data_IF_503028464416
#
_entry.id   IF_503028464416
#
_cell.length_a   1.000
_cell.length_b   1.000
_cell.length_c   1.000
_cell.angle_alpha   90.00
_cell.angle_beta   90.00
_cell.angle_gamma   90.00
#
_symmetry.space_group_name_H-M   'P 1'
#
loop_
_entity.id
_entity.type
_entity.pdbx_description
1 polymer ?
#
# COMPACT_ATOMS: atom_id res chain seq x y z
N UNK A 1 56.54 36.84 -39.27
CA UNK A 1 55.23 36.20 -38.91
C UNK A 1 55.10 34.62 -38.09
N UNK A 2 54.55 34.70 -36.70
CA UNK A 2 55.08 33.52 -36.45
C UNK A 2 53.62 33.80 -35.70
N UNK A 3 52.35 32.77 -35.83
CA UNK A 3 51.34 32.03 -35.63
C UNK A 3 50.87 31.11 -34.52
N UNK A 4 50.53 31.58 -33.29
CA UNK A 4 50.21 31.12 -32.31
C UNK A 4 49.11 30.04 -32.40
N UNK A 5 49.10 28.74 -32.23
CA UNK A 5 48.01 27.50 -32.16
C UNK A 5 47.61 27.88 -31.04
N UNK A 6 46.59 28.10 -30.64
CA UNK A 6 45.80 27.59 -28.90
C UNK A 6 45.23 26.59 -28.65
N UNK A 7 45.65 25.49 -28.05
CA UNK A 7 44.77 24.45 -28.08
C UNK A 7 43.77 24.71 -26.51
N UNK A 8 42.45 24.16 -26.91
CA UNK A 8 41.20 24.47 -25.95
C UNK A 8 40.87 22.97 -25.23
N UNK A 9 41.33 23.13 -23.82
CA UNK A 9 40.70 21.31 -23.50
C UNK A 9 39.80 21.58 -23.14
N UNK A 10 38.89 21.22 -23.53
CA UNK A 10 37.11 20.87 -22.78
C UNK A 10 37.30 19.69 -21.74
N UNK A 11 37.08 20.41 -20.44
CA UNK A 11 37.25 19.84 -19.46
C UNK A 11 35.30 19.27 -18.83
N UNK A 12 34.85 18.21 -19.17
CA UNK A 12 34.22 17.62 -19.17
C UNK A 12 33.88 17.67 -17.72
N UNK A 13 32.53 18.42 -17.01
CA UNK A 13 32.40 18.30 -15.44
C UNK A 13 31.01 17.40 -15.28
N UNK A 14 31.41 16.35 -14.40
CA UNK A 14 30.45 15.17 -13.91
C UNK A 14 29.33 15.65 -12.41
N UNK A 15 28.15 15.66 -13.76
CA UNK A 15 27.30 16.00 -12.73
C UNK A 15 26.99 14.75 -11.37
N UNK A 16 27.14 15.08 -10.25
CA UNK A 16 26.85 13.91 -9.30
C UNK A 16 25.50 14.03 -8.72
N UNK A 17 25.21 12.68 -9.27
CA UNK A 17 23.78 12.82 -8.60
C UNK A 17 24.16 12.05 -7.30
N UNK A 18 22.82 13.31 -6.42
CA UNK A 18 23.02 12.70 -5.03
C UNK A 18 21.69 11.95 -4.68
N UNK A 19 22.16 10.75 -4.84
CA UNK A 19 20.88 9.46 -4.02
C UNK A 19 20.52 9.77 -2.56
N UNK A 20 19.21 10.26 -2.71
CA UNK A 20 18.97 10.32 -1.25
C UNK A 20 18.51 9.08 -0.85
N UNK A 21 18.99 8.61 0.25
CA UNK A 21 18.39 7.63 1.43
C UNK A 21 16.66 7.65 1.35
N UNK A 22 16.09 6.60 1.20
CA UNK A 22 14.54 6.67 1.41
C UNK A 22 14.65 7.08 3.27
N UNK A 23 13.75 7.60 3.45
CA UNK A 23 13.31 8.01 4.84
C UNK A 23 12.38 6.68 4.78
N UNK A 24 12.12 6.24 6.44
CA UNK A 24 11.67 5.03 6.66
C UNK A 24 9.94 5.03 6.43
N UNK A 25 9.36 6.05 5.79
CA UNK A 25 7.99 6.85 5.35
C UNK A 25 8.17 6.26 3.86
N UNK A 26 9.44 6.12 3.24
CA UNK A 26 9.80 5.28 1.67
C UNK A 26 8.99 4.03 1.67
N UNK A 27 8.97 3.67 0.82
CA UNK A 27 9.37 2.51 0.45
C UNK A 27 10.83 2.72 -0.77
N UNK A 28 11.23 0.88 -0.28
CA UNK A 28 12.46 1.20 -1.61
C UNK A 28 12.45 0.77 -2.92
N UNK A 29 12.62 1.23 -3.53
CA UNK A 29 12.37 0.96 -5.03
C UNK A 29 12.29 -0.61 -5.56
N UNK A 30 11.93 -1.19 -6.64
CA UNK A 30 12.46 -2.78 -7.14
C UNK A 30 13.86 -2.76 -7.39
N UNK A 31 14.11 -2.02 -7.57
CA UNK A 31 15.79 -2.14 -8.16
C UNK A 31 16.79 -2.47 -7.10
N UNK A 32 16.25 -1.80 -6.05
CA UNK A 32 17.66 -2.30 -4.39
C UNK A 32 17.67 -4.27 -4.10
N UNK A 33 16.98 -4.34 -4.77
CA UNK A 33 16.26 -6.01 -4.19
C UNK A 33 17.04 -6.73 -5.36
N UNK A 34 17.64 -6.42 -6.60
CA UNK A 34 18.84 -7.31 -7.29
C UNK A 34 19.35 -7.87 -7.00
N UNK A 35 20.40 -7.28 -6.41
CA UNK A 35 21.42 -7.98 -5.50
C UNK A 35 21.15 -9.07 -4.70
N UNK A 36 20.03 -9.21 -4.74
CA UNK A 36 19.80 -10.99 -3.59
C UNK A 36 19.50 -11.74 -4.64
N UNK A 37 20.48 -12.38 -4.93
CA UNK A 37 20.76 -13.77 -5.63
C UNK A 37 19.54 -15.04 -5.73
N UNK A 38 19.57 -15.49 -4.47
CA UNK A 38 18.74 -16.38 -4.21
C UNK A 38 16.90 -15.82 -4.41
N UNK A 39 16.30 -16.63 -5.59
CA UNK A 39 14.67 -16.22 -6.11
C UNK A 39 14.09 -15.81 -5.06
N UNK A 40 14.39 -17.30 -4.10
CA UNK A 40 13.11 -17.20 -2.98
C UNK A 40 13.39 -16.05 -2.04
N UNK A 41 14.55 -15.81 -1.44
CA UNK A 41 14.92 -14.87 -0.58
C UNK A 41 14.56 -13.16 -1.36
N UNK A 42 14.93 -13.38 -2.66
CA UNK A 42 14.19 -12.04 -3.27
C UNK A 42 12.64 -11.93 -3.07
N UNK A 43 11.97 -12.91 -3.26
CA UNK A 43 10.40 -12.94 -3.57
C UNK A 43 9.86 -12.53 -2.15
N UNK A 44 10.77 -12.99 -1.05
CA UNK A 44 10.18 -12.97 0.78
C UNK A 44 10.64 -11.35 0.49
N UNK A 45 11.67 -10.94 -0.07
CA UNK A 45 12.16 -8.95 0.65
C UNK A 45 11.25 -8.36 0.05
N UNK A 46 11.03 -8.68 -1.25
CA UNK A 46 10.40 -7.96 -2.19
C UNK A 46 8.49 -7.69 -1.22
N UNK A 47 8.13 -8.30 -1.12
CA UNK A 47 6.99 -8.88 0.17
C UNK A 47 7.02 -8.33 1.13
N UNK A 48 8.05 -7.86 1.98
CA UNK A 48 8.55 -7.57 3.62
C UNK A 48 8.17 -6.37 2.95
N UNK A 49 8.80 -5.67 1.81
CA UNK A 49 8.72 -4.10 1.59
C UNK A 49 7.46 -3.51 1.21
N UNK A 50 6.65 -4.42 0.49
CA UNK A 50 5.08 -4.55 0.52
C UNK A 50 4.68 -4.89 1.41
N UNK A 51 5.00 -5.14 2.46
CA UNK A 51 4.14 -5.34 4.05
C UNK A 51 4.31 -4.55 4.63
N UNK A 52 4.70 -3.03 4.72
CA UNK A 52 5.05 -1.84 5.67
C UNK A 52 3.46 -1.12 4.97
N UNK A 53 3.38 -1.40 3.85
CA UNK A 53 1.77 -1.06 3.48
C UNK A 53 0.62 -1.64 4.44
N UNK A 54 1.13 -3.06 3.64
CA UNK A 54 -0.17 -4.03 4.15
C UNK A 54 -0.81 -4.16 5.66
N UNK A 55 0.39 -3.82 6.62
CA UNK A 55 0.33 -3.78 7.98
C UNK A 55 0.24 -2.47 8.63
N UNK A 56 0.22 -1.05 7.09
CA UNK A 56 0.00 -0.05 7.94
C UNK A 56 -1.69 0.67 8.15
N UNK A 57 -1.79 1.26 9.38
CA UNK A 57 -3.27 1.65 9.94
C UNK A 57 -4.14 2.06 8.41
N UNK A 58 -3.15 2.75 7.50
CA UNK A 58 -4.12 3.04 6.26
C UNK A 58 -4.69 1.73 5.69
N UNK A 59 -4.08 0.65 5.86
CA UNK A 59 -5.10 -0.86 5.31
C UNK A 59 -5.65 -1.43 6.27
N UNK A 60 -4.87 -1.46 7.24
CA UNK A 60 -5.41 -2.17 9.01
C UNK A 60 -6.89 -1.96 9.28
N UNK A 61 -6.71 -0.46 8.71
CA UNK A 61 -8.44 0.01 9.64
C UNK A 61 -9.53 -0.68 8.88
N UNK A 62 -9.00 -1.02 7.42
CA UNK A 62 -10.18 -1.22 6.46
C UNK A 62 -10.08 -2.75 6.43
N UNK A 63 -9.37 -3.65 6.78
CA UNK A 63 -9.92 -4.93 6.78
C UNK A 63 -9.42 -5.29 8.60
N UNK A 64 -10.06 -5.29 9.43
CA UNK A 64 -10.38 -5.42 10.79
C UNK A 64 -10.93 -6.75 11.00
N UNK A 65 -10.43 -6.78 11.93
CA UNK A 65 -10.25 -8.95 12.43
C UNK A 65 -12.09 -8.83 13.21
N UNK A 66 -12.17 -7.69 13.76
CA UNK A 66 -14.13 -7.91 14.19
C UNK A 66 -14.96 -6.88 12.94
N UNK A 67 -16.11 -6.75 13.78
CA UNK A 67 -17.47 -6.63 12.65
C UNK A 67 -16.80 -5.07 12.63
N UNK A 68 -15.91 -4.65 13.31
CA UNK A 68 -16.15 -2.76 13.81
C UNK A 68 -14.99 -2.97 13.05
N UNK A 69 -14.58 -1.66 11.84
CA UNK A 69 -13.55 -1.09 11.54
C UNK A 69 -12.54 -0.46 12.80
N UNK A 70 -11.35 -0.23 12.44
CA UNK A 70 -10.67 0.61 13.15
C UNK A 70 -10.60 2.46 12.67
N UNK A 71 -10.24 3.29 13.38
CA UNK A 71 -9.91 4.52 12.59
C UNK A 71 -8.72 5.27 13.12
N UNK A 72 -8.17 6.22 12.99
CA UNK A 72 -6.61 6.97 13.01
C UNK A 72 -5.63 5.91 13.10
N UNK A 73 -4.60 6.51 13.51
CA UNK A 73 -3.02 5.53 12.89
C UNK A 73 -3.20 4.77 14.86
N UNK A 74 -3.67 4.86 15.67
CA UNK A 74 -3.85 4.14 16.82
C UNK A 74 -4.96 3.30 16.47
N UNK A 75 -5.06 2.82 15.59
CA UNK A 75 -6.11 1.54 15.12
C UNK A 75 -7.38 1.28 16.07
N UNK A 76 -7.34 2.70 16.93
CA UNK A 76 -8.88 2.25 18.27
C UNK A 76 -9.78 1.88 16.98
N UNK A 77 -11.19 1.33 17.84
CA UNK A 77 -12.39 0.70 17.08
C UNK A 77 -13.11 2.33 16.96
N UNK A 78 -13.62 2.30 15.55
CA UNK A 78 -14.82 3.75 15.09
C UNK A 78 -15.35 4.04 15.55
N UNK A 79 -15.58 5.24 15.70
CA UNK A 79 -16.50 5.78 16.78
C UNK A 79 -17.10 7.12 15.95
N UNK A 80 -18.88 7.00 15.54
CA UNK A 80 -19.63 5.88 16.19
C UNK A 80 -20.13 4.65 16.12
N UNK A 81 -20.09 3.66 16.94
CA UNK A 81 -20.32 2.38 16.68
C UNK A 81 -20.73 2.06 15.37
N UNK A 82 -20.16 1.63 14.36
CA UNK A 82 -20.97 0.71 13.13
C UNK A 82 -20.17 -0.51 12.51
N UNK A 83 -20.37 -1.56 11.85
CA UNK A 83 -20.25 -2.57 11.99
C UNK A 83 -20.40 -3.03 10.22
N UNK A 84 -19.30 -3.65 9.39
CA UNK A 84 -19.62 -4.14 8.64
C UNK A 84 -19.98 -4.63 7.61
N UNK A 85 -21.58 -5.56 7.81
CA UNK A 85 -22.50 -5.80 7.43
C UNK A 85 -22.18 -6.46 6.54
N UNK A 86 -23.40 -7.56 5.65
CA UNK A 86 -23.36 -8.04 5.04
C UNK A 86 -22.22 -7.98 3.65
N UNK A 87 -22.02 -6.69 3.06
CA UNK A 87 -21.56 -5.97 1.78
C UNK A 87 -20.69 -5.23 1.86
N UNK A 88 -20.11 -4.75 3.97
CA UNK A 88 -19.01 -3.81 3.89
C UNK A 88 -19.84 -2.64 3.77
N UNK A 89 -20.93 -2.24 3.69
CA UNK A 89 -21.54 -1.02 3.78
C UNK A 89 -22.10 -0.43 5.12
N UNK A 90 -21.83 -1.07 5.90
CA UNK A 90 -22.84 -1.30 7.35
C UNK A 90 -23.99 -1.67 7.11
N UNK A 91 -24.95 -1.44 8.42
CA UNK A 91 -25.91 -2.47 8.67
C UNK A 91 -27.15 -0.99 8.50
N UNK A 92 -28.48 -1.77 8.38
CA UNK A 92 -29.82 -0.90 8.13
C UNK A 92 -29.68 0.16 9.24
N UNK A 93 -29.65 1.77 9.02
CA UNK A 93 -29.99 2.77 9.97
C UNK A 93 -28.40 3.10 10.26
N UNK A 94 -27.54 2.34 10.07
CA UNK A 94 -25.85 3.20 10.24
C UNK A 94 -25.30 2.82 9.34
N UNK A 95 -25.58 3.04 7.77
CA UNK A 95 -24.55 2.55 6.72
C UNK A 95 -23.53 3.55 6.60
N UNK A 96 -22.56 3.28 6.29
CA UNK A 96 -20.98 3.99 5.86
C UNK A 96 -21.44 5.48 5.18
N UNK A 97 -22.11 5.57 4.45
CA UNK A 97 -22.73 6.42 3.20
C UNK A 97 -23.37 7.82 4.36
N UNK A 98 -23.71 7.37 4.92
CA UNK A 98 -24.96 8.59 5.73
C UNK A 98 -23.77 9.31 6.47
N UNK A 99 -21.90 9.21 6.73
CA UNK A 99 -21.61 10.06 6.82
C UNK A 99 -20.16 10.13 6.11
N UNK A 100 -19.84 9.16 5.48
CA UNK A 100 -18.79 9.09 4.65
C UNK A 100 -19.15 9.28 2.52
N UNK A 101 -19.06 10.33 2.35
CA UNK A 101 -19.15 10.94 1.11
C UNK A 101 -18.79 10.63 0.12
N UNK A 102 -18.39 10.80 -1.25
CA UNK A 102 -17.86 10.77 -2.15
C UNK A 102 -16.13 11.23 -2.49
N UNK A 103 -15.86 12.36 -1.23
CA UNK A 103 -14.72 13.02 -1.02
C UNK A 103 -14.36 13.12 0.68
N UNK A 104 -13.09 13.02 1.06
CA UNK A 104 -13.02 13.26 2.24
C UNK A 104 -13.57 15.07 2.60
N UNK A 105 -14.12 14.97 4.02
CA UNK A 105 -14.83 16.21 4.23
C UNK A 105 -14.19 16.65 5.46
N UNK A 106 -13.23 17.74 5.17
CA UNK A 106 -12.14 17.97 5.80
C UNK A 106 -12.73 18.59 7.07
N UNK A 107 -13.96 19.59 7.40
CA UNK A 107 -14.30 20.27 8.27
C UNK A 107 -14.93 19.53 9.55
N UNK A 108 -15.08 18.57 8.98
CA UNK A 108 -15.60 17.16 10.34
C UNK A 108 -14.09 16.08 9.90
N UNK A 109 -13.22 16.37 9.30
CA UNK A 109 -11.78 15.51 9.45
C UNK A 109 -12.58 13.64 9.17
N UNK A 110 -13.89 14.02 7.92
CA UNK A 110 -14.82 12.81 7.60
C UNK A 110 -13.72 11.93 6.68
N UNK A 111 -13.40 11.01 6.36
CA UNK A 111 -12.83 10.28 5.20
C UNK A 111 -13.75 9.59 4.16
N UNK A 112 -13.91 9.94 3.08
CA UNK A 112 -14.78 9.81 1.90
C UNK A 112 -14.20 9.17 0.48
N UNK A 113 -14.99 8.09 -0.04
CA UNK A 113 -14.67 7.92 -1.60
C UNK A 113 -15.86 7.32 -1.95
N UNK A 114 -16.21 7.53 -3.48
CA UNK A 114 -17.65 7.14 -4.21
C UNK A 114 -17.48 5.44 -3.89
N UNK A 115 -16.91 4.78 -3.42
CA UNK A 115 -17.10 3.12 -2.65
C UNK A 115 -16.79 3.13 -1.55
N UNK A 116 -16.91 4.35 -0.97
CA UNK A 116 -16.45 3.83 0.60
C UNK A 116 -17.35 2.59 1.27
N UNK A 117 -16.52 1.76 1.43
CA UNK A 117 -16.78 0.31 2.25
C UNK A 117 -15.69 -0.63 2.80
N UNK A 118 -15.80 -1.56 3.61
CA UNK A 118 -15.08 -2.25 4.32
C UNK A 118 -14.97 -3.74 3.41
N UNK A 119 -13.87 -4.04 3.50
CA UNK A 119 -13.12 -4.99 2.90
C UNK A 119 -13.99 -6.75 3.80
N UNK A 120 -14.13 -7.33 2.70
CA UNK A 120 -15.08 -8.86 3.46
C UNK A 120 -13.68 -9.63 4.85
N UNK A 121 -14.73 -9.94 5.45
CA UNK A 121 -14.28 -10.16 7.36
C UNK A 121 -13.35 -11.46 6.82
N UNK A 122 -13.44 -12.32 5.38
CA UNK A 122 -12.30 -13.35 5.16
C UNK A 122 -11.13 -12.74 4.48
N UNK A 123 -10.95 -11.33 4.65
CA UNK A 123 -9.88 -10.51 4.34
C UNK A 123 -9.41 -9.87 5.23
N UNK A 124 -9.79 -10.11 6.54
CA UNK A 124 -9.21 -9.80 7.64
C UNK A 124 -7.65 -9.85 8.12
N UNK A 125 -6.97 -8.24 8.03
CA UNK A 125 -5.38 -8.57 8.36
C UNK A 125 -4.91 -8.15 9.92
N UNK A 126 -5.73 -7.47 10.45
CA UNK A 126 -5.63 -6.65 11.83
C UNK A 126 -5.52 -7.87 13.15
N UNK A 127 -3.92 -7.81 13.43
CA UNK A 127 -3.46 -9.29 14.68
C UNK A 127 -2.53 -10.40 13.56
N UNK A 128 -2.79 -10.47 12.29
CA UNK A 128 -2.05 -11.51 11.44
C UNK A 128 -0.56 -10.82 11.01
N UNK A 129 0.13 -11.90 11.28
CA UNK A 129 1.71 -11.97 10.98
C UNK A 129 1.56 -11.33 9.08
N UNK A 130 2.94 -11.40 8.66
CA UNK A 130 2.83 -10.95 7.15
C UNK A 130 2.60 -11.81 6.65
N UNK A 131 3.61 -13.18 6.81
CA UNK A 131 3.26 -14.20 6.12
C UNK A 131 1.83 -14.97 6.13
N UNK A 132 1.46 -14.85 7.36
CA UNK A 132 -0.52 -14.70 7.35
C UNK A 132 -1.01 -14.34 6.47
N UNK A 133 -1.06 -12.86 6.14
CA UNK A 133 -1.52 -11.96 4.88
C UNK A 133 -0.82 -12.44 3.85
N UNK A 134 0.11 -12.79 3.27
CA UNK A 134 0.88 -13.00 1.99
C UNK A 134 -0.04 -14.26 2.07
N UNK A 135 -0.04 -15.84 2.45
CA UNK A 135 -0.68 -17.12 2.14
C UNK A 135 -2.33 -16.53 2.08
N UNK A 136 -2.72 -15.45 2.70
CA UNK A 136 -4.18 -15.06 2.74
C UNK A 136 -4.85 -14.62 1.12
N UNK A 137 -3.86 -13.65 1.13
CA UNK A 137 -3.88 -12.45 -0.54
C UNK A 137 -3.82 -13.46 -1.78
N UNK A 138 -3.32 -14.54 -1.68
CA UNK A 138 -2.35 -15.78 -2.76
C UNK A 138 -4.02 -16.66 -2.59
N UNK A 139 -4.38 -16.98 -1.75
CA UNK A 139 -5.90 -18.00 -1.62
C UNK A 139 -6.92 -16.80 -2.54
N UNK A 140 -7.47 -17.69 -3.30
CA UNK A 140 -9.25 -17.30 -4.39
C UNK A 140 -10.34 -17.08 -3.19
N UNK A 141 -10.14 -18.25 -2.09
CA UNK A 141 -11.69 -18.43 -1.49
C UNK A 141 -11.44 -17.52 -0.36
N UNK A 142 -10.23 -16.82 -0.24
CA UNK A 142 -9.80 -15.47 0.85
C UNK A 142 -9.77 -14.70 0.81
N UNK A 143 -9.41 -13.82 -0.78
CA UNK A 143 -9.24 -12.83 -1.25
C UNK A 143 -10.46 -12.23 -1.91
N UNK A 144 -11.13 -12.85 -1.93
CA UNK A 144 -12.56 -12.56 -2.81
C UNK A 144 -12.65 -12.87 -4.52
N UNK A 145 -12.23 -14.01 -4.94
CA UNK A 145 -12.14 -14.87 -6.20
C UNK A 145 -10.75 -14.05 -6.95
N UNK A 146 -10.05 -13.09 -6.21
CA UNK A 146 -8.90 -12.58 -7.67
C UNK A 146 -8.13 -13.58 -7.82
N UNK A 147 -7.46 -13.65 -8.83
CA UNK A 147 -6.23 -14.57 -9.73
C UNK A 147 -5.55 -13.38 -9.31
N UNK A 148 -3.87 -13.70 -9.31
CA UNK A 148 -3.00 -12.89 -9.43
C UNK A 148 -2.80 -11.60 -10.24
N UNK A 149 -3.34 -11.43 -11.20
CA UNK A 149 -3.74 -10.44 -11.94
C UNK A 149 -4.57 -9.40 -11.83
N UNK A 150 -5.74 -10.00 -11.29
CA UNK A 150 -6.71 -9.11 -10.28
C UNK A 150 -6.23 -8.92 -8.81
N UNK A 151 -5.99 -9.14 -8.31
CA UNK A 151 -5.08 -9.20 -7.44
C UNK A 151 -3.92 -7.70 -7.41
N UNK A 152 -3.05 -7.76 -8.38
CA UNK A 152 -2.09 -7.22 -8.71
C UNK A 152 -2.71 -5.57 -8.96
N UNK A 153 -4.02 -5.74 -9.97
CA UNK A 153 -4.69 -4.85 -10.42
C UNK A 153 -5.33 -4.08 -9.16
N UNK A 154 -5.87 -4.71 -8.61
CA UNK A 154 -6.93 -4.53 -7.33
C UNK A 154 -5.61 -3.27 -6.29
N UNK A 155 -4.58 -4.05 -6.09
CA UNK A 155 -3.56 -3.64 -4.78
C UNK A 155 -2.88 -1.86 -5.62
N UNK A 156 -3.20 -2.13 -6.81
CA UNK A 156 -1.60 -1.49 -7.35
C UNK A 156 -2.97 -0.06 -7.86
N UNK A 157 -4.60 0.03 -8.71
CA UNK A 157 -5.28 0.96 -9.22
C UNK A 157 -6.67 0.82 -9.08
N UNK A 158 -7.18 0.22 -7.82
CA UNK A 158 -8.44 0.43 -7.25
C UNK A 158 -7.90 1.49 -6.45
N UNK A 159 -9.27 2.29 -6.70
CA UNK A 159 -9.27 3.91 -6.12
C UNK A 159 -9.51 4.12 -4.57
N UNK A 160 -10.40 3.15 -4.39
CA UNK A 160 -10.48 3.17 -3.09
C UNK A 160 -9.21 2.41 -2.30
N UNK A 161 -8.64 1.63 -2.47
CA UNK A 161 -7.09 1.43 -1.82
C UNK A 161 -6.42 2.40 -2.02
N UNK A 162 -6.17 3.08 -2.96
CA UNK A 162 -5.60 4.31 -3.51
C UNK A 162 -6.03 5.38 -2.59
N UNK A 163 -7.27 5.93 -1.81
CA UNK A 163 -7.36 6.29 -0.74
C UNK A 163 -6.26 6.91 0.05
N UNK A 164 -5.77 5.09 0.48
CA UNK A 164 -5.05 4.89 1.78
C UNK A 164 -3.62 5.83 1.38
N UNK A 165 -3.14 6.41 0.11
CA UNK A 165 -2.06 7.76 -0.15
C UNK A 165 -2.71 8.92 0.08
N UNK A 166 -3.79 9.21 -0.11
CA UNK A 166 -4.67 10.50 -0.03
C UNK A 166 -5.78 10.55 1.18
N UNK A 167 -5.31 10.86 2.34
CA UNK A 167 -6.24 10.14 3.06
C UNK A 167 -7.23 11.62 3.75
N UNK A 168 -6.90 12.66 3.30
CA UNK A 168 -7.28 14.30 3.77
C UNK A 168 -6.70 14.23 4.64
N UNK A 169 -6.55 15.70 5.13
CA UNK A 169 -5.77 16.47 6.24
C UNK A 169 -6.04 15.45 7.73
N UNK A 170 -4.35 15.55 8.24
CA UNK A 170 -4.59 14.80 9.81
C UNK A 170 -4.41 13.35 9.99
N UNK A 171 -4.14 12.67 9.40
CA UNK A 171 -3.71 11.21 8.13
C UNK A 171 -2.85 11.02 7.92
N UNK A 172 -1.84 10.46 8.20
CA UNK A 172 -0.92 9.77 7.80
C UNK A 172 -1.11 8.90 6.58
N UNK A 173 -0.59 9.52 5.50
CA UNK A 173 -0.71 8.31 4.25
C UNK A 173 0.33 7.44 4.48
N UNK A 174 -0.54 5.94 3.61
CA UNK A 174 0.37 4.89 3.61
C UNK A 174 1.79 5.30 2.86
N UNK A 175 3.00 4.52 3.22
CA UNK A 175 4.41 4.35 3.18
C UNK A 175 4.17 4.99 1.15
N UNK A 176 5.39 5.49 0.95
CA UNK A 176 5.91 5.57 -0.29
C UNK A 176 4.50 5.67 -1.62
N UNK A 177 4.37 5.03 -2.29
CA UNK A 177 2.78 5.75 -3.54
C UNK A 177 2.57 4.64 -3.69
N UNK A 178 1.13 4.59 -4.31
CA UNK A 178 0.04 3.11 -4.61
C UNK A 178 1.09 2.38 -5.95
N UNK A 179 1.71 3.38 -6.84
CA UNK A 179 2.18 2.85 -8.05
C UNK A 179 3.77 2.23 -7.60
N UNK A 180 4.23 2.58 -6.55
CA UNK A 180 5.42 2.19 -5.83
C UNK A 180 5.31 0.73 -5.10
N UNK A 181 4.22 0.81 -4.35
CA UNK A 181 3.71 -0.51 -4.12
C UNK A 181 2.95 -1.55 -4.94
N UNK A 182 2.51 -1.49 -5.97
CA UNK A 182 1.98 -2.04 -7.14
C UNK A 182 3.72 -2.40 -8.07
N UNK A 183 4.70 -1.61 -7.82
CA UNK A 183 5.38 -2.11 -8.57
C UNK A 183 6.47 -3.64 -7.54
N UNK A 184 6.04 -3.35 -6.58
CA UNK A 184 7.21 -4.71 -5.47
C UNK A 184 5.84 -5.46 -5.75
N UNK A 185 4.78 -5.30 -5.26
CA UNK A 185 3.96 -6.75 -5.87
C UNK A 185 4.23 -7.61 -7.17
N UNK A 186 4.49 -6.36 -7.64
CA UNK A 186 4.16 -7.49 -9.20
C UNK A 186 5.67 -7.91 -9.29
N UNK A 187 6.80 -7.40 -8.68
CA UNK A 187 8.15 -7.92 -9.35
C UNK A 187 8.06 -9.07 -7.81
N UNK A 188 7.08 -9.13 -6.74
CA UNK A 188 6.98 -10.47 -5.82
C UNK A 188 6.24 -12.00 -6.49
N UNK A 189 5.17 -11.29 -7.30
CA UNK A 189 4.79 -12.16 -8.37
C UNK A 189 5.85 -13.02 -8.86
N UNK A 190 6.44 -11.98 -9.81
CA UNK A 190 7.42 -12.46 -10.55
C UNK A 190 8.31 -13.39 -10.45
N UNK A 191 8.51 -12.97 -9.11
CA UNK A 191 9.60 -14.12 -8.36
C UNK A 191 8.52 -15.51 -7.39
N UNK A 192 7.53 -15.53 -8.11
CA UNK A 192 7.26 -16.42 -7.41
C UNK A 192 5.98 -16.28 -6.15
N UNK A 193 6.16 -15.34 -5.91
CA UNK A 193 4.81 -14.73 -4.94
C UNK A 193 5.53 -15.48 -3.46
N UNK A 194 6.45 -15.73 -3.36
CA UNK A 194 6.90 -16.61 -2.06
C UNK A 194 6.83 -15.81 -0.87
N UNK A 195 5.94 -16.38 0.27
CA UNK A 195 5.80 -15.72 1.46
C UNK A 195 6.88 -15.60 2.55
N UNK A 196 7.13 -15.13 3.30
CA UNK A 196 7.63 -14.98 4.70
C UNK A 196 7.08 -16.25 5.87
N UNK A 197 7.77 -16.44 6.86
CA UNK A 197 7.49 -17.39 7.51
C UNK A 197 6.55 -16.43 8.30
N UNK A 198 5.32 -17.43 8.84
CA UNK A 198 4.08 -17.40 9.49
C UNK A 198 4.53 -16.82 10.98
#
# INVERSE_FOLDING_TARGET
>A
MAGAVAVTVLVAAAVAQTTRQPTAKDLRPVPSFQNIADQQARSVALFEEAGKVLQHPRCVNCHPATERPLQSDAMRPHQPLVVRGADGHGVPGMTCNTCHHAANFDAARVPGHPQWHLAPASMAWEGRTLGEICAQIKDPNRNGGKDMAALLHHMAEDTLVGWGWSPGPGREPAPGTQAAFGALLRAWADTGAHCPPS
#
